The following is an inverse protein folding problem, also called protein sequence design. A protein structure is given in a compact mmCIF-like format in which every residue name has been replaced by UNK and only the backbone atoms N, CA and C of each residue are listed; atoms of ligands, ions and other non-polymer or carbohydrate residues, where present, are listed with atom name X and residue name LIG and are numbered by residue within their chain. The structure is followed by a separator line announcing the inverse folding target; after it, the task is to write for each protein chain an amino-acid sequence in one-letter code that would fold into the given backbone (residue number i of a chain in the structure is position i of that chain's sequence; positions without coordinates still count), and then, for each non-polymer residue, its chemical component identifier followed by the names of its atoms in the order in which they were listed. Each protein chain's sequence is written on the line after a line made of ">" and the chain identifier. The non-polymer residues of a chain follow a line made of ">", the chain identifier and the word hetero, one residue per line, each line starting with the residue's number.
data_IF_897616558145
#
_entry.id   IF_897616558145
#
_cell.length_a   1.000
_cell.length_b   1.000
_cell.length_c   1.000
_cell.angle_alpha   90.00
_cell.angle_beta   90.00
_cell.angle_gamma   90.00
#
_symmetry.space_group_name_H-M   'P 1'
#
loop_
_entity.id
_entity.type
_entity.pdbx_description
1 polymer ?
#
# COMPACT_ATOMS: atom_id res chain seq x y z
N UNK A 1 11.57 -3.94 -4.48
CA UNK A 1 12.84 -3.78 -4.32
C UNK A 1 13.41 -2.57 -3.04
N UNK A 2 14.78 -3.12 -3.13
CA UNK A 2 15.45 -2.24 -2.33
C UNK A 2 15.79 -0.45 -2.60
N UNK A 3 16.11 0.19 -2.01
CA UNK A 3 16.66 1.59 -1.38
C UNK A 3 17.72 1.99 -3.33
N UNK A 4 17.00 2.78 -3.90
CA UNK A 4 17.70 2.81 -4.86
C UNK A 4 17.46 1.62 -6.54
N UNK A 5 16.87 1.38 -6.20
CA UNK A 5 15.57 0.10 -7.07
C UNK A 5 15.23 1.13 -8.36
N UNK A 6 14.42 2.17 -7.93
CA UNK A 6 13.98 3.43 -9.52
C UNK A 6 12.63 3.33 -8.86
N UNK A 7 11.84 2.43 -7.84
CA UNK A 7 10.42 2.61 -7.50
C UNK A 7 9.79 4.05 -7.18
N UNK A 8 10.73 5.02 -6.41
CA UNK A 8 9.98 6.29 -6.40
C UNK A 8 10.08 7.03 -7.89
N UNK A 9 10.94 6.86 -8.49
CA UNK A 9 11.05 7.70 -9.93
C UNK A 9 9.79 6.16 -11.04
N UNK A 10 9.43 5.34 -10.77
CA UNK A 10 8.73 4.69 -11.47
C UNK A 10 7.27 5.56 -10.97
N UNK A 11 6.86 5.53 -9.64
CA UNK A 11 5.84 6.21 -9.67
C UNK A 11 5.13 7.57 -9.65
N UNK A 12 6.75 8.38 -9.89
CA UNK A 12 6.22 9.62 -10.16
C UNK A 12 6.12 10.08 -11.93
N UNK A 13 6.94 8.92 -12.99
CA UNK A 13 6.10 8.91 -14.40
C UNK A 13 4.57 8.29 -14.35
N UNK A 14 4.37 7.79 -13.32
CA UNK A 14 2.44 7.18 -13.21
C UNK A 14 2.03 8.74 -13.13
N UNK A 15 1.79 9.74 -12.70
CA UNK A 15 1.40 10.75 -12.18
C UNK A 15 2.22 12.57 -13.61
N UNK A 16 2.48 11.77 -14.03
CA UNK A 16 3.26 13.22 -14.62
C UNK A 16 4.56 14.08 -14.11
N UNK A 17 4.63 13.72 -13.27
CA UNK A 17 5.82 14.24 -12.38
C UNK A 17 7.29 14.41 -13.27
N UNK A 18 7.40 13.37 -13.73
CA UNK A 18 8.73 13.07 -14.59
C UNK A 18 8.82 12.11 -15.98
N UNK A 19 9.34 13.23 -17.03
CA UNK A 19 8.70 12.47 -18.57
C UNK A 19 9.93 11.25 -18.56
N UNK A 20 9.57 10.22 -19.20
CA UNK A 20 10.33 9.00 -19.83
C UNK A 20 11.27 9.77 -20.13
N UNK A 21 12.67 9.36 -20.54
CA UNK A 21 13.64 9.54 -21.50
C UNK A 21 13.47 8.93 -22.77
N UNK A 22 12.91 7.75 -22.31
CA UNK A 22 12.21 6.64 -23.98
C UNK A 22 11.13 5.54 -23.07
N UNK A 23 10.12 5.29 -24.34
CA UNK A 23 8.97 4.40 -23.85
C UNK A 23 7.92 5.71 -23.93
N UNK A 24 6.92 5.02 -23.29
CA UNK A 24 5.51 5.83 -23.08
C UNK A 24 4.96 5.38 -22.13
N UNK A 25 4.13 6.06 -21.01
CA UNK A 25 3.37 6.35 -20.18
C UNK A 25 1.87 6.56 -20.61
N UNK A 26 0.82 5.83 -20.41
CA UNK A 26 -0.45 5.22 -20.75
C UNK A 26 -1.41 5.43 -19.52
N UNK A 27 -2.45 6.25 -19.88
CA UNK A 27 -4.05 6.62 -19.02
C UNK A 27 -4.94 6.41 -20.15
N UNK A 28 -5.68 5.54 -19.68
CA UNK A 28 -6.67 4.81 -20.37
C UNK A 28 -6.28 4.37 -21.87
N UNK A 29 -5.33 4.47 -22.40
CA UNK A 29 -4.91 3.92 -23.59
C UNK A 29 -4.00 5.13 -24.32
N UNK A 30 -3.98 6.12 -23.68
CA UNK A 30 -3.33 7.77 -24.59
C UNK A 30 -2.80 7.81 -23.59
N UNK A 31 -1.38 8.25 -24.99
CA UNK A 31 0.18 8.86 -24.24
C UNK A 31 0.04 10.23 -23.10
N UNK A 32 0.57 9.81 -22.19
CA UNK A 32 0.52 10.92 -21.16
C UNK A 32 1.26 12.67 -21.80
N UNK A 33 2.50 11.95 -22.34
CA UNK A 33 3.10 13.09 -22.78
C UNK A 33 3.17 13.80 -23.91
N UNK A 34 1.80 12.84 -25.27
CA UNK A 34 1.79 13.38 -26.54
C UNK A 34 1.36 15.51 -26.72
N UNK A 35 1.59 15.90 -27.19
CA UNK A 35 1.24 17.21 -27.44
C UNK A 35 -0.12 17.71 -27.05
N UNK A 36 -0.42 18.73 -26.28
CA UNK A 36 -2.01 18.96 -25.75
C UNK A 36 -2.65 18.22 -24.90
N UNK A 37 -1.65 17.11 -24.16
CA UNK A 37 -2.05 16.37 -23.26
C UNK A 37 -2.42 16.93 -21.76
N UNK A 38 -3.67 16.81 -21.31
CA UNK A 38 -4.13 17.56 -19.87
C UNK A 38 -3.47 17.40 -18.62
N UNK A 39 -1.99 17.11 -18.28
CA UNK A 39 -1.39 16.74 -17.32
C UNK A 39 -2.02 17.33 -16.09
N UNK A 40 -2.52 18.36 -15.87
CA UNK A 40 -3.43 18.56 -14.63
C UNK A 40 -4.98 17.99 -14.10
N UNK A 41 -5.42 17.39 -15.31
CA UNK A 41 -6.49 16.43 -15.23
C UNK A 41 -6.07 15.10 -15.03
N UNK A 42 -5.09 14.84 -15.30
CA UNK A 42 -4.48 13.25 -15.22
C UNK A 42 -3.85 13.54 -13.57
N UNK A 43 -3.67 14.44 -12.94
CA UNK A 43 -3.05 14.26 -11.72
C UNK A 43 -4.43 14.73 -10.58
N UNK A 44 -5.78 14.82 -11.17
CA UNK A 44 -6.88 14.69 -10.22
C UNK A 44 -7.31 13.52 -10.87
N UNK A 45 -6.32 12.26 -11.63
CA UNK A 45 -7.17 10.74 -11.42
C UNK A 45 -6.03 9.93 -10.95
N UNK A 46 -4.92 10.80 -10.96
CA UNK A 46 -3.75 9.76 -9.99
C UNK A 46 -3.03 10.33 -9.59
N UNK A 47 -3.60 10.59 -7.92
CA UNK A 47 -3.44 10.97 -7.07
C UNK A 47 -1.99 10.27 -6.17
N UNK A 48 -1.23 11.14 -5.52
CA UNK A 48 0.07 10.67 -5.62
C UNK A 48 0.55 11.23 -4.32
N UNK A 49 1.03 10.06 -2.93
CA UNK A 49 1.33 11.06 -1.32
C UNK A 49 2.60 9.97 -1.63
N UNK A 50 3.77 11.24 -1.49
CA UNK A 50 5.07 11.02 -1.31
C UNK A 50 5.34 10.42 -0.22
N UNK A 51 6.69 10.26 0.22
CA UNK A 51 7.35 9.91 1.40
C UNK A 51 7.28 11.12 2.84
N UNK A 52 6.94 10.33 3.88
CA UNK A 52 6.62 11.69 4.78
C UNK A 52 5.84 13.13 4.54
N UNK A 53 4.74 12.40 3.60
CA UNK A 53 3.44 13.86 3.47
C UNK A 53 2.74 14.59 4.31
N UNK A 54 3.01 14.19 5.90
CA UNK A 54 3.08 15.35 6.68
C UNK A 54 3.95 16.72 6.37
N UNK A 55 4.76 16.75 5.81
CA UNK A 55 6.03 17.95 5.33
C UNK A 55 4.89 18.52 4.20
N UNK A 56 4.09 18.15 3.59
CA UNK A 56 3.66 19.24 3.00
C UNK A 56 1.87 19.86 3.48
N UNK A 57 2.03 19.92 4.12
CA UNK A 57 0.75 20.86 5.09
C UNK A 57 1.11 21.95 5.52
N UNK A 58 0.12 22.75 4.94
CA UNK A 58 0.90 24.38 5.28
C UNK A 58 -0.24 25.79 5.30
N UNK A 59 -1.30 24.96 5.17
CA UNK A 59 -2.45 25.67 5.96
C UNK A 59 -3.12 25.96 6.93
N UNK A 60 -3.55 27.54 7.38
CA UNK A 60 -3.85 27.81 9.03
C UNK A 60 -4.77 26.33 9.66
N UNK A 61 -5.37 25.87 9.40
CA UNK A 61 -6.53 24.59 9.81
C UNK A 61 -6.48 23.30 8.79
N UNK A 62 -6.94 22.21 9.48
CA UNK A 62 -6.68 20.85 8.29
C UNK A 62 -7.75 20.65 7.55
N UNK A 63 -8.71 21.39 7.80
CA UNK A 63 -9.89 21.46 7.13
C UNK A 63 -9.69 22.38 5.62
N UNK A 64 -8.79 23.05 5.70
CA UNK A 64 -8.49 24.06 4.74
C UNK A 64 -7.68 23.53 3.81
N UNK A 65 -6.77 22.78 4.64
CA UNK A 65 -5.29 21.97 4.01
C UNK A 65 -6.25 21.19 2.80
N UNK A 66 -7.26 19.96 3.52
CA UNK A 66 -7.73 19.01 2.67
C UNK A 66 -8.61 19.79 1.64
N UNK A 67 -9.43 21.26 1.91
CA UNK A 67 -9.81 21.52 0.52
C UNK A 67 -8.65 21.69 -0.18
N UNK A 68 -7.54 22.11 -0.37
CA UNK A 68 -6.58 22.70 -1.06
C UNK A 68 -6.62 22.18 -3.16
N UNK A 69 -7.30 20.55 -2.76
CA UNK A 69 -6.93 20.00 -3.76
C UNK A 69 -8.05 19.72 -4.65
N UNK A 70 -9.41 19.93 -3.86
CA UNK A 70 -10.79 19.93 -4.84
C UNK A 70 -10.67 21.88 -4.95
N UNK A 71 -10.03 22.50 -4.80
CA UNK A 71 -10.28 23.88 -4.86
C UNK A 71 -8.93 24.17 -6.56
N UNK A 72 -8.28 23.45 -6.52
CA UNK A 72 -7.18 23.01 -7.63
C UNK A 72 -8.01 22.57 -8.12
N UNK A 73 -9.28 21.98 -8.35
CA UNK A 73 -9.65 21.59 -9.12
C UNK A 73 -11.06 22.19 -9.85
N UNK A 74 -11.37 23.29 -8.88
CA UNK A 74 -12.12 24.35 -9.74
C UNK A 74 -13.75 24.09 -8.78
N UNK A 75 -13.83 23.38 -8.36
CA UNK A 75 -14.85 23.37 -7.32
C UNK A 75 -15.50 24.36 -6.64
N UNK A 76 -16.58 24.24 -6.29
CA UNK A 76 -17.00 25.34 -5.10
C UNK A 76 -16.34 24.90 -3.95
N UNK A 77 -16.71 26.35 -3.05
CA UNK A 77 -16.30 25.69 -1.61
C UNK A 77 -17.03 25.09 -0.61
N UNK A 78 -18.55 25.20 -1.00
CA UNK A 78 -19.33 23.62 -0.29
C UNK A 78 -18.72 22.20 -0.73
N UNK A 79 -18.42 22.36 -2.08
CA UNK A 79 -18.34 20.94 -2.65
C UNK A 79 -16.83 20.44 -2.11
N UNK A 80 -15.78 21.48 -1.95
CA UNK A 80 -14.76 20.88 -1.78
C UNK A 80 -14.73 20.94 -0.24
N UNK A 81 -15.28 21.87 0.84
CA UNK A 81 -15.80 21.42 2.25
C UNK A 81 -16.28 20.17 2.62
N UNK A 82 -17.05 19.66 1.62
CA UNK A 82 -17.56 18.30 2.09
C UNK A 82 -16.85 17.06 1.65
N UNK A 83 -15.88 17.30 0.47
CA UNK A 83 -14.85 16.09 0.02
C UNK A 83 -13.83 16.36 1.10
N UNK A 84 -13.64 17.16 1.68
CA UNK A 84 -12.73 17.20 2.61
C UNK A 84 -13.34 16.36 3.66
N UNK A 85 -14.19 16.64 3.86
CA UNK A 85 -14.93 15.96 5.15
C UNK A 85 -15.41 14.60 5.16
N UNK A 86 -15.74 14.10 4.25
CA UNK A 86 -15.76 12.54 3.23
C UNK A 86 -14.31 12.05 3.41
N UNK A 87 -13.01 12.77 3.21
CA UNK A 87 -11.96 12.35 3.02
C UNK A 87 -11.23 12.10 4.23
N UNK A 88 -11.48 13.15 4.83
CA UNK A 88 -11.11 13.37 6.39
C UNK A 88 -11.91 11.87 7.68
N UNK A 89 -13.30 11.80 7.07
CA UNK A 89 -13.89 10.26 7.80
C UNK A 89 -13.06 8.98 7.53
N UNK A 90 -12.24 9.25 5.92
CA UNK A 90 -12.46 8.34 5.44
C UNK A 90 -10.93 7.50 6.24
N UNK A 91 -10.20 8.18 6.32
CA UNK A 91 -8.81 8.27 6.88
C UNK A 91 -8.90 8.06 8.35
N UNK A 92 -10.47 7.72 9.36
CA UNK A 92 -10.44 7.84 10.57
C UNK A 92 -9.68 9.06 10.94
N UNK A 93 -9.91 10.55 10.48
CA UNK A 93 -9.64 11.69 11.37
C UNK A 93 -10.49 12.07 12.06
N UNK A 94 -10.29 12.72 13.36
CA UNK A 94 -11.48 13.58 14.04
C UNK A 94 -12.15 14.04 14.20
N UNK A 95 -13.65 14.94 13.79
CA UNK A 95 -14.32 15.60 13.41
C UNK A 95 -13.79 17.26 13.83
N UNK A 96 -13.64 16.60 15.49
CA UNK A 96 -13.49 17.98 16.52
C UNK A 96 -11.92 18.54 16.43
N UNK A 97 -11.31 18.10 15.16
CA UNK A 97 -9.66 18.39 15.51
C UNK A 97 -9.63 19.15 13.83
N UNK A 98 -10.55 19.25 12.89
CA UNK A 98 -10.60 20.18 11.43
C UNK A 98 -10.25 21.47 11.49
N UNK A 99 -10.97 21.98 12.44
CA UNK A 99 -10.05 23.68 12.71
C UNK A 99 -8.93 23.66 13.25
N UNK A 100 -8.32 22.77 13.83
CA UNK A 100 -6.93 22.91 14.23
C UNK A 100 -6.01 23.10 13.13
N UNK A 101 -4.96 23.56 13.72
CA UNK A 101 -3.46 24.02 13.00
C UNK A 101 -3.11 22.14 12.97
N UNK A 102 -2.65 22.30 11.48
CA UNK A 102 -1.79 20.89 10.80
C UNK A 102 -0.32 20.84 12.37
N UNK A 103 -0.12 22.16 12.61
CA UNK A 103 1.31 21.83 13.16
C UNK A 103 1.10 21.57 14.32
N UNK A 104 -0.17 21.67 15.56
CA UNK A 104 -0.49 20.76 16.29
C UNK A 104 -0.72 19.67 16.57
N UNK A 105 -1.08 18.82 15.14
CA UNK A 105 -0.75 17.19 15.70
C UNK A 105 0.00 16.17 15.43
N UNK A 106 0.15 15.60 15.96
CA UNK A 106 0.98 14.01 16.38
C UNK A 106 1.20 13.93 14.54
N UNK A 107 2.28 13.03 14.00
CA UNK A 107 3.10 12.74 13.13
C UNK A 107 2.47 11.87 12.45
N UNK A 108 1.68 10.98 13.18
CA UNK A 108 0.34 9.94 12.29
C UNK A 108 -1.08 10.59 11.67
N UNK A 109 -1.09 11.74 12.54
CA UNK A 109 -2.60 12.69 11.97
C UNK A 109 -1.89 13.50 11.03
N UNK A 110 -1.24 14.29 10.92
CA UNK A 110 -0.78 14.43 10.40
C UNK A 110 -0.43 13.98 9.04
N UNK A 111 -0.14 12.31 8.60
CA UNK A 111 -0.23 11.88 7.81
C UNK A 111 -1.27 11.59 7.43
N UNK A 112 -2.53 11.22 8.12
CA UNK A 112 -3.86 11.21 7.84
C UNK A 112 -4.21 12.35 6.89
N UNK A 113 -4.12 13.32 7.54
CA UNK A 113 -4.58 14.83 6.96
C UNK A 113 -4.30 15.06 5.38
N UNK A 114 -2.88 14.57 4.98
CA UNK A 114 -1.73 14.44 4.25
C UNK A 114 -2.62 13.53 2.94
N UNK A 115 -2.57 12.04 3.07
CA UNK A 115 -3.83 10.91 2.56
C UNK A 115 -5.08 11.79 2.54
N UNK A 116 -5.39 12.35 3.06
CA UNK A 116 -7.30 13.06 3.14
C UNK A 116 -7.26 14.04 1.88
N UNK A 117 -6.25 14.86 2.14
CA UNK A 117 -5.98 16.14 0.88
C UNK A 117 -5.67 15.24 -0.34
N UNK A 118 -5.24 14.57 -0.62
CA UNK A 118 -5.15 13.48 -1.92
C UNK A 118 -6.15 13.03 -2.24
N UNK A 119 -7.43 12.30 -1.12
CA UNK A 119 -8.41 11.42 -1.36
C UNK A 119 -8.95 12.76 -1.78
N UNK A 120 -9.50 13.73 -1.16
CA UNK A 120 -10.44 14.81 -1.59
C UNK A 120 -10.07 14.86 -2.95
N UNK A 121 -9.86 14.85 -3.68
CA UNK A 121 -9.82 15.09 -5.31
C UNK A 121 -10.27 14.03 -6.04
N UNK A 122 -10.49 12.94 -5.29
CA UNK A 122 -11.57 11.57 -5.61
C UNK A 122 -10.90 11.01 -6.98
N UNK A 123 -9.00 10.60 -6.44
CA UNK A 123 -8.88 10.06 -7.80
C UNK A 123 -9.49 8.36 -7.77
N UNK A 124 -8.97 8.20 -9.17
CA UNK A 124 -8.79 6.81 -9.80
C UNK A 124 -7.87 5.95 -9.23
N UNK A 125 -6.87 5.96 -9.32
CA UNK A 125 -5.62 5.61 -8.50
C UNK A 125 -4.93 6.51 -7.67
N UNK A 126 -4.58 5.64 -6.23
CA UNK A 126 -4.23 6.32 -5.06
C UNK A 126 -2.45 5.76 -5.13
N UNK A 127 -1.63 6.67 -5.39
CA UNK A 127 -0.36 6.01 -5.26
C UNK A 127 0.56 6.38 -3.27
N UNK A 128 0.77 5.77 -3.31
CA UNK A 128 1.57 5.70 -1.66
C UNK A 128 3.06 5.70 -1.91
N UNK A 129 3.82 6.31 -1.49
CA UNK A 129 5.70 6.45 -1.57
C UNK A 129 5.96 6.22 0.11
N UNK A 130 5.60 5.00 0.71
CA UNK A 130 5.83 4.56 1.90
C UNK A 130 5.57 5.18 3.03
N UNK A 131 3.68 5.18 2.97
CA UNK A 131 2.99 5.74 3.93
C UNK A 131 2.67 5.38 5.21
N UNK A 132 3.52 4.68 5.48
CA UNK A 132 3.67 3.75 7.24
C UNK A 132 5.39 4.16 7.86
N UNK A 133 5.99 4.81 6.77
CA UNK A 133 7.71 4.72 7.48
C UNK A 133 7.28 5.59 8.40
N UNK A 134 8.00 5.23 10.12
CA UNK A 134 8.38 6.14 10.95
C UNK A 134 7.03 5.49 11.56
N UNK A 135 6.04 4.97 11.04
CA UNK A 135 4.66 4.49 12.32
C UNK A 135 4.84 4.07 13.10
N UNK A 136 4.25 4.19 14.44
CA UNK A 136 4.26 3.03 15.52
C UNK A 136 2.96 1.92 14.83
N UNK A 137 3.70 0.38 15.10
CA UNK A 137 2.74 -1.14 14.44
C UNK A 137 1.09 -0.44 14.49
N UNK A 138 0.50 0.40 15.73
CA UNK A 138 -0.74 0.63 15.87
C UNK A 138 -1.34 1.38 14.46
N UNK A 139 -0.53 2.54 14.55
CA UNK A 139 -0.54 3.70 13.54
C UNK A 139 -0.69 2.89 12.13
N UNK A 140 0.59 1.99 11.85
CA UNK A 140 0.91 1.75 10.74
C UNK A 140 -0.47 0.72 10.17
N UNK A 141 -0.85 -0.11 11.18
CA UNK A 141 -2.36 -0.87 10.64
C UNK A 141 -3.42 -0.58 10.27
N UNK A 142 -3.86 0.79 11.19
CA UNK A 142 -4.70 1.43 11.10
C UNK A 142 -4.91 2.31 9.77
N UNK A 143 -3.86 2.81 9.30
CA UNK A 143 -3.61 3.25 7.49
C UNK A 143 -4.13 2.34 6.97
N UNK A 144 -3.31 1.44 7.03
CA UNK A 144 -3.16 0.28 5.58
C UNK A 144 -4.65 -0.43 5.59
N UNK A 145 -5.46 -0.57 6.93
CA UNK A 145 -6.58 -1.20 6.78
C UNK A 145 -7.65 0.10 6.34
N UNK A 146 -7.67 1.41 6.57
CA UNK A 146 -8.30 2.04 5.75
C UNK A 146 -8.55 2.16 4.59
N UNK A 147 -6.68 1.98 3.89
CA UNK A 147 -6.44 1.88 2.60
C UNK A 147 -7.24 0.51 1.98
N UNK A 148 -7.00 -0.42 2.69
CA UNK A 148 -7.98 -1.85 1.90
C UNK A 148 -9.32 -1.56 1.99
N UNK A 149 -9.91 -0.80 2.74
CA UNK A 149 -11.21 -0.49 3.31
C UNK A 149 -11.65 0.24 2.08
N UNK A 150 -11.16 1.68 1.65
CA UNK A 150 -11.08 2.39 0.84
C UNK A 150 -11.40 1.58 -0.74
N UNK A 151 -10.38 0.88 -0.73
CA UNK A 151 -10.21 0.31 -2.42
C UNK A 151 -11.72 -0.94 -2.48
N UNK A 152 -11.74 -1.51 -1.56
CA UNK A 152 -13.21 -2.06 -1.71
C UNK A 152 -14.60 -1.76 -1.72
N UNK A 153 -14.54 -0.60 -0.95
CA UNK A 153 -15.80 0.20 -0.95
C UNK A 153 -15.93 1.17 -2.19
N UNK A 154 -14.74 1.60 -2.67
CA UNK A 154 -14.78 2.53 -3.07
C UNK A 154 -14.11 2.23 -5.09
N UNK A 155 -13.71 1.04 -5.09
CA UNK A 155 -13.26 0.11 -6.29
C UNK A 155 -11.84 1.57 -6.76
N UNK A 156 -11.26 2.32 -5.57
CA UNK A 156 -10.05 3.17 -6.12
C UNK A 156 -8.93 1.97 -6.13
N UNK A 157 -8.25 2.60 -6.95
CA UNK A 157 -7.18 1.13 -7.30
C UNK A 157 -5.95 1.88 -6.53
N UNK A 158 -5.24 1.06 -5.87
CA UNK A 158 -3.96 1.82 -4.81
C UNK A 158 -2.86 0.96 -5.19
N UNK A 159 -1.50 1.76 -5.31
CA UNK A 159 -0.23 1.64 -5.70
C UNK A 159 0.33 1.79 -4.59
N UNK A 160 0.58 0.99 -3.79
CA UNK A 160 1.32 1.04 -2.15
C UNK A 160 3.04 0.59 -2.23
N UNK A 161 3.99 1.33 -2.47
CA UNK A 161 5.53 1.41 -2.28
C UNK A 161 5.94 0.78 -0.83
N UNK A 162 6.18 0.01 -0.48
CA UNK A 162 6.60 -0.11 1.14
C UNK A 162 7.59 -1.22 0.72
N UNK A 163 8.46 -0.94 2.03
CA UNK A 163 9.50 -2.13 2.80
C UNK A 163 9.15 -3.54 3.47
N UNK A 164 8.23 -3.02 3.93
CA UNK A 164 7.30 -3.85 4.93
C UNK A 164 7.29 -5.26 3.98
N UNK A 165 7.91 -6.38 4.32
CA UNK A 165 7.36 -7.43 3.45
C UNK A 165 5.76 -8.38 3.97
N UNK A 166 5.73 -8.07 4.94
CA UNK A 166 4.19 -8.30 6.03
C UNK A 166 3.46 -7.86 5.51
N UNK A 167 3.81 -6.23 5.21
CA UNK A 167 2.41 -5.56 4.68
C UNK A 167 2.17 -6.01 3.34
N UNK A 168 3.19 -6.27 2.43
CA UNK A 168 2.88 -6.63 1.28
C UNK A 168 2.20 -7.70 1.24
N UNK A 169 2.38 -8.60 1.66
CA UNK A 169 2.09 -10.02 2.16
C UNK A 169 0.54 -10.21 2.56
N UNK A 170 0.01 -9.19 3.51
CA UNK A 170 -1.00 -9.14 3.77
C UNK A 170 -2.34 -8.21 3.00
N UNK A 171 -1.88 -7.20 2.86
CA UNK A 171 -2.58 -6.10 2.21
C UNK A 171 -3.05 -5.89 0.63
N UNK A 172 -1.92 -6.57 -0.28
CA UNK A 172 -1.80 -6.15 -2.01
C UNK A 172 -2.16 -7.81 -2.66
N UNK A 173 -3.20 -7.21 -3.61
CA UNK A 173 -3.19 -8.59 -4.81
C UNK A 173 -2.35 -8.80 -5.69
N UNK A 174 -0.87 -7.62 -6.06
CA UNK A 174 -0.47 -8.13 -6.81
C UNK A 174 1.22 -7.18 -6.85
N UNK A 175 2.18 -7.78 -6.32
CA UNK A 175 3.59 -7.26 -6.16
C UNK A 175 4.46 -7.40 -7.15
N UNK A 176 5.21 -5.56 -7.76
CA UNK A 176 5.78 -5.55 -8.72
C UNK A 176 7.13 -5.53 -7.98
N UNK A 177 8.19 -6.37 -7.80
CA UNK A 177 9.51 -6.32 -7.51
C UNK A 177 11.15 -5.43 -8.62
N UNK A 178 10.81 -4.21 -8.16
CA UNK A 178 11.96 -3.70 -8.87
C UNK A 178 13.57 -3.79 -8.44
N UNK A 179 14.42 -4.24 -9.27
CA UNK A 179 15.72 -4.11 -9.02
C UNK A 179 16.23 -3.51 -9.98
N UNK A 180 17.69 -2.39 -9.98
CA UNK A 180 18.28 -1.73 -10.77
C UNK A 180 17.69 -1.18 -11.89
N UNK A 181 16.34 -0.66 -11.50
CA UNK A 181 15.52 -0.15 -12.22
C UNK A 181 14.42 -1.05 -13.25
N UNK A 182 14.74 -2.31 -13.35
CA UNK A 182 14.39 -3.33 -13.96
C UNK A 182 13.28 -3.97 -13.31
N UNK A 183 11.82 -4.68 -13.39
CA UNK A 183 11.18 -5.61 -13.13
C UNK A 183 11.50 -6.43 -12.77
N UNK A 184 11.78 -7.43 -11.49
CA UNK A 184 12.80 -8.48 -11.49
C UNK A 184 11.25 -9.79 -11.37
N UNK A 185 10.16 -8.91 -10.50
CA UNK A 185 9.13 -9.63 -10.40
C UNK A 185 8.04 -9.37 -10.31
N UNK A 186 6.85 -9.96 -10.97
CA UNK A 186 5.54 -9.01 -11.21
C UNK A 186 4.41 -10.40 -11.02
N UNK A 187 3.93 -10.88 -10.42
CA UNK A 187 3.06 -12.20 -10.05
C UNK A 187 1.88 -11.50 -8.45
N UNK A 188 1.61 -12.80 -8.08
CA UNK A 188 0.67 -12.51 -6.82
C UNK A 188 1.77 -12.86 -5.66
N UNK A 189 1.63 -12.28 -4.17
CA UNK A 189 2.59 -12.34 -3.11
C UNK A 189 2.62 -13.89 -3.41
N UNK A 190 1.69 -14.86 -3.12
CA UNK A 190 2.42 -16.47 -2.87
C UNK A 190 3.43 -16.77 -3.96
N UNK A 191 2.99 -16.16 -5.24
CA UNK A 191 4.30 -16.62 -6.13
C UNK A 191 5.51 -15.65 -6.19
N UNK A 192 5.72 -14.66 -5.55
CA UNK A 192 7.07 -14.31 -5.46
C UNK A 192 7.57 -14.18 -4.30
N UNK A 193 6.67 -14.48 -3.34
CA UNK A 193 7.41 -15.20 -2.02
C UNK A 193 8.08 -16.45 -2.11
N UNK A 194 7.23 -17.46 -2.85
CA UNK A 194 7.67 -18.76 -3.41
C UNK A 194 9.10 -18.59 -3.76
N UNK A 195 10.00 -17.46 -4.73
CA UNK A 195 11.01 -17.17 -5.23
C UNK A 195 11.60 -16.76 -4.10
N UNK A 196 11.70 -16.83 -2.52
CA UNK A 196 12.48 -15.83 -1.40
C UNK A 196 14.18 -16.39 -1.40
N UNK A 197 14.46 -17.20 -1.73
CA UNK A 197 16.12 -17.50 -2.22
C UNK A 197 16.63 -16.59 -3.42
N UNK A 198 15.93 -16.19 -4.59
CA UNK A 198 15.76 -15.46 -5.58
C UNK A 198 16.05 -13.69 -5.00
N UNK A 199 14.68 -13.50 -4.04
CA UNK A 199 14.57 -12.27 -3.27
C UNK A 199 15.91 -11.60 -2.72
N UNK A 200 16.61 -12.93 -1.66
CA UNK A 200 17.45 -12.83 -1.04
C UNK A 200 18.97 -12.25 -1.70
N UNK A 201 19.21 -12.81 -2.86
CA UNK A 201 20.09 -12.75 -3.69
C UNK A 201 20.33 -11.12 -4.33
N UNK A 202 18.82 -10.70 -4.20
CA UNK A 202 18.52 -9.38 -4.79
C UNK A 202 18.55 -7.98 -3.49
N UNK A 203 18.85 -8.88 -2.30
CA UNK A 203 19.04 -8.22 -1.02
C UNK A 203 17.49 -7.90 -0.79
N UNK A 204 16.40 -8.57 -0.64
CA UNK A 204 15.44 -8.45 -0.22
C UNK A 204 15.06 -9.55 0.44
N UNK A 205 14.03 -9.43 1.34
CA UNK A 205 13.54 -10.56 2.02
C UNK A 205 12.11 -10.68 2.29
N UNK A 206 11.82 -11.80 2.27
CA UNK A 206 10.35 -12.88 2.16
C UNK A 206 9.91 -12.20 3.75
N UNK A 207 8.39 -12.21 3.38
CA UNK A 207 7.79 -12.54 5.10
C UNK A 207 8.23 -13.45 5.98
N UNK A 208 8.47 -13.30 7.25
CA UNK A 208 8.71 -14.26 8.20
C UNK A 208 8.08 -15.56 8.23
N UNK A 209 6.70 -15.69 8.02
CA UNK A 209 6.10 -17.22 8.04
C UNK A 209 6.84 -17.57 6.95
N UNK A 210 7.07 -17.26 5.80
CA UNK A 210 7.65 -17.88 4.23
C UNK A 210 8.26 -18.81 4.79
N UNK A 211 9.79 -18.09 5.88
CA UNK A 211 10.95 -18.85 6.38
C UNK A 211 10.63 -20.19 7.27
N UNK A 212 9.37 -19.77 8.00
CA UNK A 212 8.87 -20.64 9.07
C UNK A 212 8.31 -22.11 8.60
N UNK A 213 7.46 -21.73 7.37
CA UNK A 213 6.62 -22.60 6.98
C UNK A 213 7.56 -23.57 5.98
N UNK A 214 8.90 -23.01 5.75
CA UNK A 214 9.70 -23.49 4.85
C UNK A 214 10.44 -24.72 5.76
N UNK A 215 10.96 -24.19 6.86
CA UNK A 215 11.89 -24.62 7.84
C UNK A 215 10.58 -26.04 8.39
N UNK A 216 9.48 -25.65 8.62
CA UNK A 216 9.03 -26.78 9.27
C UNK A 216 8.78 -27.91 8.38
N UNK A 217 8.56 -27.64 7.00
CA UNK A 217 8.43 -28.57 5.73
C UNK A 217 9.62 -29.58 5.81
N UNK A 218 10.80 -29.04 6.19
CA UNK A 218 12.04 -29.44 6.32
C UNK A 218 12.10 -30.46 7.03
N UNK A 219 11.44 -30.55 8.36
CA UNK A 219 11.70 -30.49 9.79
C UNK A 219 10.77 -31.94 9.16
N UNK A 220 9.69 -32.52 8.20
CA UNK A 220 9.00 -33.12 8.36
C UNK A 220 7.28 -33.14 8.50
N UNK A 221 7.06 -31.70 8.96
CA UNK A 221 5.76 -31.64 9.39
C UNK A 221 5.25 -31.29 7.41
N UNK A 222 4.09 -31.79 7.31
CA UNK A 222 3.03 -31.46 6.28
C UNK A 222 1.98 -30.47 6.19
N UNK A 223 2.87 -29.41 6.02
CA UNK A 223 2.51 -27.78 5.78
C UNK A 223 2.13 -27.48 4.46
N UNK A 224 1.31 -26.17 4.11
CA UNK A 224 1.58 -25.37 3.08
C UNK A 224 2.70 -24.26 2.83
N UNK A 225 3.75 -24.76 2.28
CA UNK A 225 4.64 -23.70 2.21
C UNK A 225 4.60 -22.28 1.73
N UNK A 226 2.91 -22.33 1.11
CA UNK A 226 2.77 -21.00 0.60
C UNK A 226 2.15 -20.00 0.98
N UNK A 227 1.89 -20.37 2.37
CA UNK A 227 1.07 -19.67 3.28
C UNK A 227 2.65 -18.35 3.77
N UNK A 228 1.98 -16.74 3.41
CA UNK A 228 2.84 -15.98 3.80
C UNK A 228 2.24 -15.06 4.68
N UNK A 229 1.03 -15.19 5.53
CA UNK A 229 0.73 -14.55 6.51
C UNK A 229 0.63 -15.18 7.99
N UNK A 230 0.53 -14.54 9.00
CA UNK A 230 0.53 -15.50 10.26
C UNK A 230 -0.77 -16.15 10.40
N UNK A 231 -2.13 -15.89 10.42
CA UNK A 231 -3.38 -16.38 9.84
C UNK A 231 -3.03 -17.96 8.97
N UNK A 232 -2.82 -17.65 8.02
CA UNK A 232 -2.40 -18.51 7.19
C UNK A 232 -1.38 -19.58 7.58
N UNK A 233 -0.48 -18.78 8.18
CA UNK A 233 0.73 -20.37 8.64
C UNK A 233 -0.03 -20.91 9.94
N UNK A 234 -0.56 -20.08 11.02
CA UNK A 234 -1.69 -20.91 11.61
C UNK A 234 -2.52 -22.07 11.61
N UNK A 235 -3.75 -21.67 10.75
CA UNK A 235 -4.50 -22.24 9.83
C UNK A 235 -3.61 -24.05 9.40
N UNK A 236 -2.74 -23.56 8.57
CA UNK A 236 -1.78 -24.83 8.17
C UNK A 236 -1.38 -25.38 9.51
N UNK A 237 -0.62 -25.10 10.16
CA UNK A 237 0.02 -25.85 11.36
C UNK A 237 -0.86 -26.51 12.24
N UNK A 238 -2.49 -25.89 12.31
CA UNK A 238 -3.60 -26.43 12.95
C UNK A 238 -3.32 -27.78 12.06
N UNK A 239 -3.95 -27.31 10.92
CA UNK A 239 -4.47 -28.75 10.10
C UNK A 239 -3.57 -29.85 10.12
N UNK A 240 -2.04 -29.21 10.05
CA UNK A 240 -0.96 -30.73 10.21
C UNK A 240 -0.66 -31.45 11.55
N UNK A 241 -1.13 -30.56 12.73
CA UNK A 241 -1.43 -30.92 14.13
C UNK A 241 -2.79 -32.18 14.40
N UNK A 242 -3.66 -31.48 14.11
CA UNK A 242 -5.19 -32.19 14.02
C UNK A 242 -4.99 -33.95 13.24
N UNK A 243 -4.38 -33.83 11.77
CA UNK A 243 -4.21 -34.43 10.90
C UNK A 243 -3.23 -35.96 11.58
N UNK A 244 -2.06 -35.37 12.00
CA UNK A 244 -1.08 -36.28 13.38
C UNK A 244 -2.02 -37.24 14.14
N UNK A 245 -2.80 -36.10 15.14
CA UNK A 245 -3.62 -36.55 15.87
C UNK A 245 -4.27 -38.07 15.60
N UNK A 246 -4.79 -37.89 14.60
CA UNK A 246 -5.84 -38.62 13.82
C UNK A 246 -5.20 -40.08 13.15
N UNK A 247 -4.10 -40.10 13.01
CA UNK A 247 -2.93 -41.59 12.35
C UNK A 247 -2.76 -41.82 13.60
N UNK A 248 -2.08 -41.00 15.12
CA UNK A 248 -1.71 -41.76 15.94
C UNK A 248 -2.56 -42.15 16.71
N UNK A 249 -4.04 -42.50 15.96
CA UNK A 249 -4.44 -42.92 17.52
C UNK A 249 -5.25 -44.55 16.19
N UNK A 250 -5.26 -44.71 15.08
CA UNK A 250 -5.87 -45.62 14.38
C UNK A 250 -4.14 -46.36 14.88
N UNK A 251 -2.85 -46.29 14.70
CA UNK A 251 -2.07 -47.50 15.21
C UNK A 251 -1.67 -47.56 16.66
N UNK A 252 -2.75 -46.99 17.55
CA UNK A 252 -2.59 -48.18 18.91
C UNK A 252 -4.14 -48.97 19.01
N UNK A 253 -4.96 -49.19 18.09
CA UNK A 253 -5.77 -50.08 17.90
C UNK A 253 -5.54 -51.53 17.54
N UNK A 254 -4.41 -51.73 17.26
CA UNK A 254 -4.02 -53.35 16.93
C UNK A 254 -2.24 -53.34 17.47
N UNK A 255 -2.83 -54.20 18.13
CA UNK A 255 -1.96 -54.92 19.59
C UNK A 255 -2.78 -55.48 20.49
#
# INVERSE_FOLDING_TARGET
>A
GHTGSGKSTLIQHLNGLIRPTAGRVLYNGEDIWKEGYPLRELRSHVGLVFQYPEHQLFETDVITDVCFGPKNQGLSPEECRKRAEEALDHVGFPKEMYEKSPFELSGGQKRRVAIAGVLAMNPDFLVLDEPTAGLDPKGRDEILDQLALLHKTRGISVVLVSHSMEDIAKYVERIIVMNHGHVAFDDTPKKVFAHYKELEKIGLAAPQMTYIMHALKEHGMDVDVTATTVEEARDTILAALGSQKKNGKKGAEVC
#
